data_IF_176253205424
#
_entry.id   IF_176253205424
#
_cell.length_a   1.000
_cell.length_b   1.000
_cell.length_c   1.000
_cell.angle_alpha   90.00
_cell.angle_beta   90.00
_cell.angle_gamma   90.00
#
_symmetry.space_group_name_H-M   'P 1'
#
loop_
_entity.id
_entity.type
_entity.pdbx_description
1 polymer ?
#
# COMPACT_ATOMS: atom_id res chain seq x y z
N UNK A 1 19.44 -30.51 -24.16
CA UNK A 1 20.09 -28.86 -23.77
C UNK A 1 19.02 -28.25 -23.40
N UNK A 2 18.30 -28.56 -22.47
CA UNK A 2 16.95 -27.84 -21.74
C UNK A 2 17.52 -25.92 -22.03
N UNK A 3 16.68 -25.10 -22.81
CA UNK A 3 17.09 -23.53 -22.78
C UNK A 3 17.20 -23.39 -20.72
N UNK A 4 18.54 -22.63 -20.37
CA UNK A 4 18.32 -21.90 -19.34
C UNK A 4 17.74 -20.72 -19.37
N UNK A 5 16.35 -20.45 -18.74
CA UNK A 5 15.36 -19.16 -19.24
C UNK A 5 15.58 -18.33 -17.87
N UNK A 6 16.61 -18.45 -17.47
CA UNK A 6 17.24 -17.87 -15.96
C UNK A 6 17.16 -16.36 -16.33
N UNK A 7 16.13 -15.90 -15.80
CA UNK A 7 16.19 -14.28 -15.90
C UNK A 7 16.37 -13.88 -14.17
N UNK A 8 17.99 -13.35 -14.66
CA UNK A 8 18.74 -12.03 -13.67
C UNK A 8 18.53 -11.09 -13.39
N UNK A 9 17.88 -10.67 -12.62
CA UNK A 9 17.23 -9.30 -11.70
C UNK A 9 18.65 -8.42 -10.95
N UNK A 10 19.64 -8.45 -11.69
CA UNK A 10 20.82 -7.30 -10.60
C UNK A 10 19.85 -5.74 -10.35
N UNK A 11 19.94 -5.79 -9.01
CA UNK A 11 19.03 -4.99 -8.22
C UNK A 11 20.00 -3.71 -7.63
N UNK A 12 21.18 -3.57 -8.45
CA UNK A 12 21.92 -2.90 -8.37
C UNK A 12 22.98 -1.96 -9.04
N UNK A 13 22.35 -0.58 -8.90
CA UNK A 13 22.61 0.35 -9.42
C UNK A 13 22.61 1.59 -9.99
N UNK A 14 21.08 1.57 -10.37
CA UNK A 14 20.27 2.57 -11.22
C UNK A 14 19.38 3.17 -10.16
N UNK A 15 19.52 4.58 -9.91
CA UNK A 15 18.53 5.44 -9.30
C UNK A 15 16.89 5.77 -10.33
N UNK A 16 16.03 5.54 -9.88
CA UNK A 16 14.95 5.56 -11.18
C UNK A 16 14.73 6.76 -11.08
N UNK A 17 14.74 7.93 -12.28
CA UNK A 17 14.15 8.90 -12.63
C UNK A 17 13.22 8.66 -12.91
N UNK A 18 11.80 9.24 -12.18
CA UNK A 18 10.35 9.12 -12.50
C UNK A 18 9.62 7.66 -11.81
N UNK A 19 9.17 7.64 -10.51
CA UNK A 19 8.39 6.10 -10.02
C UNK A 19 7.47 5.83 -11.04
N UNK A 20 7.10 6.03 -12.59
CA UNK A 20 6.12 5.19 -13.19
C UNK A 20 6.55 4.38 -13.85
N UNK A 21 7.68 3.98 -14.71
CA UNK A 21 8.03 3.05 -15.88
C UNK A 21 9.13 2.07 -15.57
N UNK A 22 7.97 0.85 -15.52
CA UNK A 22 8.58 -0.44 -15.24
C UNK A 22 9.82 -1.06 -14.45
N UNK A 23 9.30 -2.22 -13.79
CA UNK A 23 8.75 -2.99 -12.85
C UNK A 23 8.90 -1.85 -11.52
N UNK A 24 7.89 -1.69 -10.46
CA UNK A 24 7.97 -1.23 -9.04
C UNK A 24 8.87 -1.99 -8.08
N UNK A 25 9.92 -1.95 -8.62
CA UNK A 25 11.43 -2.48 -7.45
C UNK A 25 11.50 -1.65 -6.67
N UNK A 26 11.11 -2.01 -4.99
CA UNK A 26 11.50 -1.38 -4.33
C UNK A 26 12.10 -1.98 -3.21
N UNK A 27 13.04 -1.10 -2.78
CA UNK A 27 14.11 -1.76 -1.82
C UNK A 27 14.10 -1.52 -0.61
N UNK A 28 14.48 -2.80 -0.19
CA UNK A 28 13.77 -2.94 1.70
C UNK A 28 15.18 -3.29 2.33
N UNK A 29 15.42 -2.08 3.25
CA UNK A 29 16.45 -2.51 3.75
C UNK A 29 18.23 -2.45 3.10
N UNK A 30 18.97 -3.28 3.10
CA UNK A 30 20.45 -3.12 2.93
C UNK A 30 20.29 -4.38 1.69
N UNK A 31 19.29 -5.19 1.54
CA UNK A 31 19.52 -6.64 0.54
C UNK A 31 18.22 -6.96 0.22
N UNK A 32 17.18 -6.61 0.64
CA UNK A 32 15.56 -6.43 0.58
C UNK A 32 15.02 -6.33 -0.62
N UNK A 33 13.94 -6.93 -1.24
CA UNK A 33 13.56 -6.23 -2.46
C UNK A 33 12.01 -6.58 -2.53
N UNK A 34 10.96 -5.69 -2.59
CA UNK A 34 10.33 -6.03 -3.33
C UNK A 34 9.25 -6.30 -4.61
N UNK A 35 8.89 -6.62 -5.23
CA UNK A 35 8.82 -6.70 -6.72
C UNK A 35 7.31 -6.39 -7.05
N UNK A 36 6.51 -5.65 -8.07
CA UNK A 36 4.95 -6.01 -8.29
C UNK A 36 4.89 -6.75 -9.71
N UNK A 37 4.60 -7.88 -9.05
CA UNK A 37 4.54 -9.16 -10.03
C UNK A 37 3.76 -8.93 -11.08
N UNK A 38 2.44 -8.33 -11.43
CA UNK A 38 1.59 -8.02 -12.90
C UNK A 38 2.50 -7.63 -13.47
N UNK A 39 3.65 -6.80 -13.02
CA UNK A 39 4.48 -6.13 -14.24
C UNK A 39 5.61 -7.33 -14.84
N UNK A 40 5.62 -8.49 -14.23
CA UNK A 40 6.44 -9.74 -14.91
C UNK A 40 5.76 -9.87 -16.00
N UNK A 41 5.70 -8.98 -17.09
CA UNK A 41 4.97 -9.98 -18.17
C UNK A 41 6.23 -10.56 -19.13
N UNK A 42 6.02 -11.64 -18.44
CA UNK A 42 7.01 -12.91 -18.66
C UNK A 42 6.05 -13.20 -20.22
N UNK A 43 6.75 -13.23 -21.58
CA UNK A 43 6.09 -13.64 -22.47
C UNK A 43 5.61 -15.59 -22.67
N UNK A 44 5.80 -16.10 -21.01
CA UNK A 44 4.89 -17.44 -21.13
C UNK A 44 4.68 -17.37 -19.60
N UNK A 45 3.68 -18.09 -19.33
CA UNK A 45 2.56 -18.16 -17.93
C UNK A 45 3.12 -18.32 -16.74
N UNK A 46 4.53 -19.30 -16.88
CA UNK A 46 5.08 -19.87 -16.22
C UNK A 46 6.15 -18.84 -14.97
N UNK A 47 5.28 -18.27 -14.44
CA UNK A 47 5.51 -17.69 -12.53
C UNK A 47 6.39 -18.80 -11.66
N UNK A 48 5.42 -19.71 -11.74
CA UNK A 48 6.27 -20.98 -10.88
C UNK A 48 7.76 -21.56 -11.66
N UNK A 49 8.10 -20.90 -12.80
CA UNK A 49 9.32 -21.52 -12.91
C UNK A 49 10.43 -20.53 -12.55
N UNK A 50 10.01 -19.44 -12.28
CA UNK A 50 11.04 -18.07 -11.83
C UNK A 50 11.57 -18.85 -10.64
N UNK A 51 12.75 -19.29 -10.59
CA UNK A 51 13.77 -19.60 -9.57
C UNK A 51 14.70 -18.47 -8.93
N UNK A 52 14.39 -17.96 -7.92
CA UNK A 52 15.10 -17.08 -7.07
C UNK A 52 15.83 -17.67 -6.48
N UNK A 53 17.07 -17.24 -6.33
CA UNK A 53 18.41 -17.20 -5.66
C UNK A 53 18.43 -16.36 -4.58
N UNK A 54 18.39 -16.85 -3.30
CA UNK A 54 18.28 -16.02 -1.79
C UNK A 54 19.70 -16.16 -0.84
N UNK A 55 19.88 -15.08 -0.65
CA UNK A 55 21.42 -15.30 0.44
C UNK A 55 20.88 -16.23 1.24
N UNK A 56 22.08 -16.97 2.21
CA UNK A 56 21.84 -18.33 3.04
C UNK A 56 20.61 -18.09 4.24
N UNK A 57 20.19 -16.31 4.64
CA UNK A 57 19.31 -15.77 5.58
C UNK A 57 17.96 -15.21 4.96
N UNK A 58 17.75 -15.14 3.65
CA UNK A 58 16.82 -14.19 3.24
C UNK A 58 15.39 -15.44 3.27
N UNK A 59 14.40 -14.94 2.90
CA UNK A 59 13.12 -15.42 2.99
C UNK A 59 12.43 -14.93 1.52
N UNK A 60 11.62 -15.53 0.88
CA UNK A 60 10.69 -15.07 -0.36
C UNK A 60 9.23 -15.31 0.48
N UNK A 61 8.41 -14.57 0.47
CA UNK A 61 7.44 -13.65 0.91
C UNK A 61 6.65 -12.89 -0.60
N UNK A 62 4.88 -13.94 -0.33
CA UNK A 62 4.19 -13.57 -1.68
C UNK A 62 2.59 -13.87 -1.67
N UNK A 63 1.81 -13.38 -1.79
CA UNK A 63 0.53 -13.77 -1.63
C UNK A 63 0.35 -14.38 -0.25
N UNK A 64 1.12 -14.09 0.80
CA UNK A 64 0.42 -14.93 2.73
C UNK A 64 1.03 -16.15 2.35
N UNK A 65 1.82 -16.39 1.24
CA UNK A 65 2.79 -17.46 1.49
C UNK A 65 4.28 -17.46 1.56
N UNK A 66 4.69 -17.90 2.67
CA UNK A 66 6.26 -17.12 2.99
C UNK A 66 7.25 -18.78 3.30
N UNK A 67 7.99 -18.95 2.24
CA UNK A 67 8.78 -20.25 1.98
C UNK A 67 10.10 -19.58 3.15
N UNK A 68 10.16 -20.61 4.21
CA UNK A 68 10.95 -20.44 5.15
C UNK A 68 12.34 -21.29 4.84
N UNK A 69 11.76 -22.05 4.13
CA UNK A 69 12.81 -22.81 3.60
C UNK A 69 14.53 -22.32 3.04
N UNK A 70 15.48 -23.58 3.71
CA UNK A 70 16.43 -22.69 2.95
C UNK A 70 16.58 -23.26 1.61
N UNK A 71 16.10 -22.86 0.34
CA UNK A 71 16.43 -23.17 -0.80
C UNK A 71 16.76 -22.25 -1.42
N UNK A 72 18.16 -22.80 -2.24
CA UNK A 72 18.77 -21.49 -3.53
C UNK A 72 17.51 -21.34 -4.74
N UNK A 73 16.28 -22.06 -4.66
CA UNK A 73 15.25 -21.78 -5.80
C UNK A 73 14.22 -22.04 -5.14
N UNK A 74 13.22 -20.91 -4.74
CA UNK A 74 12.02 -21.41 -4.55
C UNK A 74 11.11 -21.18 -5.81
N UNK A 75 10.29 -22.34 -5.66
CA UNK A 75 9.02 -21.96 -6.77
C UNK A 75 7.66 -21.21 -6.52
N UNK A 76 7.47 -20.09 -7.38
CA UNK A 76 6.40 -19.17 -6.85
C UNK A 76 5.40 -20.39 -6.95
N UNK A 77 4.24 -20.17 -5.66
CA UNK A 77 2.82 -20.85 -5.91
C UNK A 77 2.38 -20.66 -7.42
N UNK A 78 1.74 -21.76 -7.60
CA UNK A 78 1.03 -21.60 -8.73
C UNK A 78 0.13 -20.25 -8.74
N UNK A 79 -0.40 -19.68 -8.86
CA UNK A 79 -1.00 -18.17 -9.64
C UNK A 79 -2.27 -18.20 -9.95
N UNK A 80 -2.51 -19.58 -10.38
CA UNK A 80 -3.85 -19.82 -11.02
C UNK A 80 -5.06 -19.24 -10.31
N UNK A 81 -5.10 -19.38 -8.91
CA UNK A 81 -6.11 -19.05 -8.40
C UNK A 81 -6.42 -17.83 -7.67
N UNK A 82 -5.02 -17.23 -7.21
CA UNK A 82 -4.93 -15.48 -7.10
C UNK A 82 -3.11 -15.58 -6.96
N UNK A 83 -3.59 -14.46 -7.94
CA UNK A 83 -2.46 -14.07 -8.49
C UNK A 83 -1.78 -13.24 -7.75
N UNK A 84 -0.29 -13.35 -6.19
CA UNK A 84 0.08 -12.57 -5.54
C UNK A 84 0.37 -11.36 -6.26
N UNK A 85 0.15 -10.18 -6.15
CA UNK A 85 1.02 -8.86 -6.50
C UNK A 85 2.36 -8.31 -6.50
N UNK A 86 2.63 -8.61 -5.08
CA UNK A 86 3.89 -8.25 -4.38
C UNK A 86 4.50 -9.63 -4.23
N UNK A 87 5.85 -9.44 -4.30
CA UNK A 87 7.26 -10.83 -4.05
C UNK A 87 8.03 -9.67 -3.40
N UNK A 88 8.42 -9.94 -2.10
CA UNK A 88 9.47 -9.99 -1.30
C UNK A 88 10.22 -10.80 -1.35
N UNK A 89 11.54 -10.31 -1.57
CA UNK A 89 13.41 -11.21 -1.14
C UNK A 89 14.34 -10.61 -0.08
N UNK A 90 14.48 -10.74 0.85
CA UNK A 90 15.11 -10.53 1.50
C UNK A 90 14.96 -10.80 2.81
N UNK A 91 15.94 -10.55 4.16
CA UNK A 91 16.20 -11.12 5.40
C UNK A 91 15.20 -11.47 6.39
N UNK A 92 15.21 -12.66 6.37
CA UNK A 92 14.35 -13.08 7.26
C UNK A 92 13.22 -12.30 8.81
N UNK A 93 14.45 -11.79 9.23
CA UNK A 93 14.16 -10.69 10.25
C UNK A 93 13.61 -9.34 9.93
N UNK A 94 13.05 -9.14 8.87
CA UNK A 94 12.26 -8.08 8.12
C UNK A 94 10.80 -8.62 8.28
N UNK A 95 10.39 -9.76 8.26
CA UNK A 95 9.06 -10.17 8.49
C UNK A 95 8.77 -10.54 10.47
N UNK A 96 7.38 -9.93 10.33
CA UNK A 96 6.66 -10.00 11.85
C UNK A 96 5.20 -10.56 11.48
N UNK A 97 5.14 -11.62 12.60
CA UNK A 97 3.71 -12.40 12.43
C UNK A 97 3.23 -11.64 13.28
N UNK A 98 2.15 -11.44 12.74
CA UNK A 98 1.04 -10.49 13.39
C UNK A 98 0.20 -11.98 14.07
N UNK A 99 -1.35 -11.72 15.34
CA UNK A 99 -2.31 -12.81 15.25
C UNK A 99 -2.86 -13.18 14.52
N UNK A 100 -3.48 -12.16 13.62
CA UNK A 100 -3.83 -12.24 12.39
C UNK A 100 -3.79 -11.91 11.39
N UNK A 101 -2.30 -11.94 10.89
CA UNK A 101 -1.65 -11.38 9.46
C UNK A 101 -0.05 -11.61 9.72
N UNK A 102 0.32 -10.38 9.14
CA UNK A 102 2.06 -10.76 8.59
C UNK A 102 2.61 -9.44 8.22
N UNK A 103 3.43 -8.94 8.58
CA UNK A 103 4.25 -7.55 8.27
C UNK A 103 5.53 -8.02 7.35
N UNK A 104 5.86 -7.46 6.45
CA UNK A 104 7.33 -6.89 6.73
C UNK A 104 8.06 -6.02 6.53
N UNK A 105 8.70 -5.33 7.32
CA UNK A 105 9.06 -4.27 7.83
C UNK A 105 10.46 -3.80 7.04
N UNK A 106 10.75 -2.45 6.81
CA UNK A 106 12.11 -1.97 6.48
C UNK A 106 13.26 -2.21 8.06
N UNK A 107 14.20 -2.88 7.88
CA UNK A 107 14.85 -2.42 9.68
C UNK A 107 15.64 -1.12 9.62
N UNK A 108 15.35 -0.08 8.29
CA UNK A 108 16.40 1.26 8.21
C UNK A 108 14.38 2.45 8.64
N UNK A 109 13.75 1.49 8.93
CA UNK A 109 12.22 2.66 9.56
C UNK A 109 13.13 3.20 11.34
N UNK A 110 12.65 4.07 11.44
CA UNK A 110 12.58 4.51 12.63
C UNK A 110 11.97 3.76 13.21
N UNK A 111 12.45 3.46 14.88
CA UNK A 111 12.27 3.15 15.84
C UNK A 111 10.61 2.99 16.39
N UNK A 112 9.82 3.87 16.18
CA UNK A 112 8.77 4.78 16.68
C UNK A 112 8.06 3.71 15.48
N UNK A 113 7.93 3.81 14.57
CA UNK A 113 7.48 3.32 12.92
C UNK A 113 7.46 1.88 13.32
N UNK A 114 8.37 1.25 13.68
CA UNK A 114 8.91 -0.15 13.68
C UNK A 114 7.68 -0.77 14.71
N UNK A 115 7.58 -0.20 16.06
CA UNK A 115 6.67 0.16 17.08
C UNK A 115 5.02 0.14 16.47
N UNK A 116 4.85 1.39 15.68
CA UNK A 116 3.60 1.67 15.53
C UNK A 116 3.14 1.17 14.64
N UNK A 117 3.87 0.42 13.71
CA UNK A 117 3.30 -0.01 12.40
C UNK A 117 2.87 -1.72 12.66
N UNK A 118 3.11 -2.36 13.37
CA UNK A 118 2.16 -3.81 13.61
C UNK A 118 0.68 -3.29 14.65
N UNK A 119 1.04 -2.36 15.54
CA UNK A 119 -0.32 -2.12 16.28
C UNK A 119 -1.43 -1.62 15.61
N UNK A 120 -0.99 -0.41 14.54
CA UNK A 120 -2.04 0.59 14.38
C UNK A 120 -2.46 -0.07 12.75
N UNK A 121 -1.72 -1.56 12.14
CA UNK A 121 -2.21 -2.62 10.70
C UNK A 121 -3.51 -2.98 11.61
N UNK A 122 -3.71 -3.34 12.67
CA UNK A 122 -3.99 -4.70 13.37
C UNK A 122 -5.39 -3.50 13.41
N UNK A 123 -5.37 -2.69 14.41
CA UNK A 123 -6.03 -1.77 14.46
C UNK A 123 -6.83 -1.12 13.42
N UNK A 124 -6.32 -0.67 12.47
CA UNK A 124 -7.18 -0.18 11.36
C UNK A 124 -7.93 -1.38 10.59
N UNK A 125 -6.84 -2.62 10.08
CA UNK A 125 -7.80 -3.82 9.88
C UNK A 125 -9.48 -4.28 10.42
N UNK A 126 -9.34 -3.92 11.99
CA UNK A 126 -10.44 -4.79 12.35
C UNK A 126 -11.48 -3.48 12.63
N UNK A 127 -11.09 -2.15 12.39
CA UNK A 127 -12.08 -1.54 12.18
C UNK A 127 -12.29 -0.81 11.06
N UNK A 128 -12.00 -1.02 9.95
CA UNK A 128 -12.18 -0.99 8.47
C UNK A 128 -13.23 -2.41 8.34
N UNK A 129 -13.00 -3.54 8.91
CA UNK A 129 -13.85 -4.40 8.84
C UNK A 129 -15.27 -4.36 9.21
N UNK A 130 -15.01 -3.90 10.48
CA UNK A 130 -16.13 -3.65 11.53
C UNK A 130 -16.95 -2.54 10.98
N UNK A 131 -16.14 -1.67 10.31
CA UNK A 131 -17.22 -0.50 9.67
C UNK A 131 -18.08 -1.08 8.52
N UNK A 132 -17.70 -1.67 7.77
CA UNK A 132 -18.05 -2.30 6.68
C UNK A 132 -18.82 -3.38 6.65
N UNK A 133 -19.12 -4.03 8.22
CA UNK A 133 -19.98 -5.33 8.76
C UNK A 133 -19.29 -6.86 7.72
N UNK A 134 -18.08 -6.69 7.49
CA UNK A 134 -16.98 -7.57 6.86
C UNK A 134 -16.59 -8.54 7.66
N UNK A 135 -16.88 -9.67 7.73
CA UNK A 135 -15.55 -10.77 8.40
C UNK A 135 -14.60 -10.91 6.95
N UNK A 136 -13.74 -10.29 7.35
CA UNK A 136 -12.78 -10.34 6.28
C UNK A 136 -11.99 -11.76 6.09
N UNK A 137 -12.21 -11.90 5.00
CA UNK A 137 -11.83 -13.85 4.59
C UNK A 137 -10.58 -13.73 4.40
N UNK A 138 -9.49 -12.58 4.59
CA UNK A 138 -7.70 -12.61 4.00
C UNK A 138 -7.67 -11.46 5.18
N UNK A 139 -6.56 -13.06 5.56
CA UNK A 139 -5.83 -12.33 6.73
C UNK A 139 -4.50 -10.77 6.08
N UNK A 140 -4.58 -9.65 6.83
CA UNK A 140 -3.46 -8.86 6.42
C UNK A 140 -2.28 -9.00 5.52
N UNK A 141 -1.43 -8.48 4.95
CA UNK A 141 -0.21 -8.96 4.39
C UNK A 141 0.05 -7.60 4.07
N UNK A 142 1.30 -6.84 4.54
CA UNK A 142 1.63 -5.60 4.77
C UNK A 142 3.04 -5.78 4.72
N UNK A 143 3.12 -4.89 3.40
CA UNK A 143 5.32 -4.37 3.46
C UNK A 143 5.11 -3.10 3.43
N UNK A 144 6.19 -2.61 4.67
CA UNK A 144 6.82 -1.44 4.88
C UNK A 144 7.96 -0.84 4.40
N UNK A 145 8.14 -0.34 2.73
CA UNK A 145 9.50 0.24 2.51
C UNK A 145 9.99 1.74 3.05
N UNK A 146 11.11 2.06 3.28
CA UNK A 146 11.45 3.45 3.71
C UNK A 146 12.42 3.73 2.84
N UNK A 147 11.95 5.15 2.45
CA UNK A 147 13.19 5.68 1.53
C UNK A 147 13.56 7.06 2.70
N UNK A 148 14.88 6.67 3.38
CA UNK A 148 15.50 7.58 4.39
C UNK A 148 16.81 8.70 3.65
N UNK A 149 16.80 9.05 2.53
CA UNK A 149 17.36 10.03 2.38
C UNK A 149 16.86 10.88 1.30
N UNK A 150 15.00 10.76 1.83
CA UNK A 150 14.38 11.45 1.09
C UNK A 150 13.98 12.82 0.94
N UNK A 151 13.91 14.13 1.32
CA UNK A 151 13.82 15.39 1.88
C UNK A 151 12.24 15.47 1.68
N UNK A 152 11.70 15.43 0.80
CA UNK A 152 10.16 15.85 0.46
C UNK A 152 9.09 14.49 1.01
N UNK A 153 8.38 14.96 2.15
CA UNK A 153 6.95 14.19 2.12
C UNK A 153 6.87 13.31 1.35
N UNK A 154 6.91 12.21 1.46
CA UNK A 154 6.41 10.43 0.34
C UNK A 154 5.76 9.59 1.61
N UNK A 155 3.83 9.47 0.97
CA UNK A 155 3.04 8.58 1.70
C UNK A 155 2.81 7.80 0.14
N UNK A 156 2.89 6.63 0.01
CA UNK A 156 2.61 5.88 -1.20
C UNK A 156 2.40 4.29 -0.51
N UNK A 157 0.70 4.63 -1.02
CA UNK A 157 0.00 3.17 -0.81
C UNK A 157 -0.26 2.53 -1.96
N UNK A 158 -0.42 0.69 -2.02
CA UNK A 158 -0.72 0.50 -3.09
C UNK A 158 -1.42 -1.22 -2.19
N UNK A 159 -2.79 -1.12 -3.04
CA UNK A 159 -3.54 -2.43 -2.58
C UNK A 159 -3.73 -3.11 -3.98
N UNK A 160 -3.58 -4.60 -3.22
CA UNK A 160 -3.49 -5.57 -4.45
C UNK A 160 -4.88 -6.86 -4.47
N UNK A 161 -5.38 -6.89 -5.39
CA UNK A 161 -7.11 -7.30 -5.12
C UNK A 161 -7.24 -8.70 -4.14
N UNK A 162 -5.86 -9.23 -4.04
CA UNK A 162 -5.77 -10.19 -3.10
C UNK A 162 -5.58 -9.54 -1.24
N UNK A 163 -6.03 -8.43 -0.94
CA UNK A 163 -5.75 -7.99 0.21
C UNK A 163 -4.13 -7.97 0.74
N UNK A 164 -2.97 -7.80 -0.30
CA UNK A 164 -1.35 -7.19 0.19
C UNK A 164 -1.45 -6.07 -0.05
N UNK A 165 -0.60 -5.33 0.66
CA UNK A 165 -0.73 -3.61 0.99
C UNK A 165 0.94 -3.44 0.89
N UNK A 166 1.36 -3.02 -0.22
CA UNK A 166 2.78 -1.77 0.14
C UNK A 166 2.80 -0.28 0.49
N UNK A 167 3.27 -0.09 1.42
CA UNK A 167 3.33 0.96 1.45
C UNK A 167 4.78 1.27 1.61
N UNK A 168 5.31 2.41 0.99
CA UNK A 168 6.27 3.37 0.63
C UNK A 168 6.66 4.73 1.44
N UNK A 169 6.87 4.83 2.30
CA UNK A 169 7.25 5.95 3.27
C UNK A 169 8.50 6.35 3.24
N UNK A 170 8.54 7.94 3.12
CA UNK A 170 10.28 8.83 2.85
C UNK A 170 10.01 10.34 3.42
N UNK A 171 10.98 10.81 3.48
CA UNK A 171 10.86 12.42 4.08
C UNK A 171 11.35 12.37 5.43
N UNK A 172 11.66 13.80 5.86
CA UNK A 172 12.49 13.74 6.87
C UNK A 172 10.95 14.20 8.16
N UNK A 173 10.01 14.19 7.96
CA UNK A 173 9.22 14.20 9.06
C UNK A 173 8.63 12.43 9.63
N UNK A 174 9.10 11.45 8.32
CA UNK A 174 8.83 10.25 9.05
C UNK A 174 9.92 9.76 10.03
N UNK A 175 10.93 10.61 10.14
CA UNK A 175 12.31 10.49 11.49
C UNK A 175 11.92 10.88 12.96
N UNK A 176 10.51 11.54 12.89
CA UNK A 176 10.24 12.30 13.94
C UNK A 176 8.79 11.20 14.74
N UNK A 177 8.55 10.83 15.62
CA UNK A 177 7.66 10.58 16.35
C UNK A 177 6.49 12.02 16.89
N UNK A 178 5.85 12.63 15.85
CA UNK A 178 5.10 13.53 15.54
C UNK A 178 3.41 13.32 15.65
N UNK A 179 2.62 14.39 16.55
CA UNK A 179 1.14 13.27 16.54
C UNK A 179 0.56 13.89 15.11
N UNK A 180 0.87 14.39 14.31
CA UNK A 180 1.19 14.59 12.78
C UNK A 180 0.86 13.31 12.35
N UNK A 181 2.44 12.77 12.26
CA UNK A 181 2.88 11.69 11.63
C UNK A 181 2.52 10.11 11.89
N UNK A 182 1.78 10.64 13.33
CA UNK A 182 1.01 9.11 13.98
C UNK A 182 -0.63 9.21 13.45
N UNK A 183 -1.08 10.62 13.14
CA UNK A 183 -2.15 10.67 12.75
C UNK A 183 -2.17 10.12 10.73
N UNK A 184 -1.41 10.52 9.59
CA UNK A 184 -0.73 10.52 8.61
C UNK A 184 -0.74 9.08 8.58
N UNK A 185 -0.09 8.01 9.26
CA UNK A 185 0.42 6.82 9.17
C UNK A 185 -0.99 5.52 9.30
N UNK A 186 -2.23 6.64 10.46
CA UNK A 186 -3.08 5.65 10.31
C UNK A 186 -4.34 6.19 9.77
N UNK A 187 -3.92 7.01 8.94
CA UNK A 187 -5.50 7.45 7.65
C UNK A 187 -4.78 6.71 6.63
N UNK A 188 -3.40 6.26 6.24
CA UNK A 188 -2.85 5.95 5.23
C UNK A 188 -2.72 4.27 5.48
N UNK A 189 -2.95 3.58 6.70
CA UNK A 189 -3.05 2.44 6.86
C UNK A 189 -4.84 1.71 6.55
N UNK A 190 -5.60 3.16 7.13
CA UNK A 190 -7.07 1.99 6.97
C UNK A 190 -7.54 2.82 5.49
N UNK A 191 -6.78 3.73 4.76
CA UNK A 191 -7.06 4.03 3.67
C UNK A 191 -6.81 2.75 2.74
N UNK A 192 -5.74 1.96 2.87
CA UNK A 192 -5.29 1.06 1.92
C UNK A 192 -6.16 -0.06 2.32
N UNK A 193 -6.88 -0.58 3.71
CA UNK A 193 -7.65 -1.46 4.04
C UNK A 193 -9.35 -1.18 3.35
N UNK A 194 -9.69 -0.10 3.53
CA UNK A 194 -10.59 0.48 2.42
C UNK A 194 -10.68 0.28 1.10
N UNK A 195 -9.56 -0.14 0.36
CA UNK A 195 -9.16 -0.60 -0.82
C UNK A 195 -9.51 -2.09 -1.26
N UNK A 196 -8.94 -2.76 -0.20
CA UNK A 196 -9.29 -4.35 0.07
C UNK A 196 -10.63 -4.08 -0.17
N UNK A 197 -11.26 -3.97 1.22
CA UNK A 197 -12.67 -4.05 1.00
C UNK A 197 -13.81 -3.85 -0.32
N UNK A 198 -13.26 -2.33 -0.57
CA UNK A 198 -13.90 -1.90 -1.91
C UNK A 198 -13.38 -2.95 -3.35
N UNK A 199 -12.26 -4.14 -3.34
CA UNK A 199 -12.30 -4.80 -4.18
C UNK A 199 -12.74 -5.69 -4.33
N UNK A 200 -13.68 -6.29 -3.11
CA UNK A 200 -14.19 -7.63 -2.84
C UNK A 200 -15.68 -6.73 -3.18
N UNK A 201 -16.35 -5.83 -2.18
CA UNK A 201 -17.27 -5.87 -2.43
C UNK A 201 -18.24 -4.62 -3.09
N UNK A 202 -17.41 -3.90 -3.29
CA UNK A 202 -17.43 -2.90 -4.44
C UNK A 202 -17.08 -2.62 -5.53
N UNK A 203 -17.61 -3.59 -6.33
CA UNK A 203 -16.33 -3.93 -7.65
C UNK A 203 -16.97 -2.87 -8.55
N UNK A 204 -16.10 -1.41 -8.69
CA UNK A 204 -16.76 -0.72 -9.13
C UNK A 204 -15.81 -1.08 -10.52
N UNK A 205 -16.25 -0.91 -11.50
CA UNK A 205 -15.78 -0.88 -13.14
C UNK A 205 -15.14 -0.18 -13.59
N UNK A 206 -13.70 -0.71 -14.13
CA UNK A 206 -12.50 -0.13 -15.13
C UNK A 206 -13.11 1.26 -15.12
N UNK A 207 -13.99 1.98 -15.42
CA UNK A 207 -14.72 2.79 -16.23
C UNK A 207 -15.36 3.56 -15.08
N UNK A 208 -15.84 3.45 -13.93
CA UNK A 208 -16.08 4.37 -12.95
C UNK A 208 -14.90 5.37 -12.40
N UNK A 209 -15.68 6.67 -11.83
CA UNK A 209 -14.73 7.38 -11.84
C UNK A 209 -13.67 7.19 -10.36
N UNK A 210 -12.52 8.11 -10.56
CA UNK A 210 -11.89 7.61 -9.41
C UNK A 210 -11.96 7.97 -8.19
N UNK A 211 -12.44 9.31 -7.79
CA UNK A 211 -13.44 9.61 -6.65
C UNK A 211 -14.17 8.81 -5.78
N UNK A 212 -15.12 7.61 -6.61
CA UNK A 212 -16.01 6.55 -5.88
C UNK A 212 -15.23 5.78 -5.03
N UNK A 213 -13.94 5.46 -5.33
CA UNK A 213 -13.17 4.53 -4.29
C UNK A 213 -11.91 4.66 -3.50
N UNK A 214 -11.19 6.36 -3.85
CA UNK A 214 -10.34 7.01 -3.42
C UNK A 214 -10.84 7.84 -2.67
N UNK A 215 -12.16 8.56 -3.00
CA UNK A 215 -13.22 9.26 -1.97
C UNK A 215 -13.41 8.88 -0.42
N UNK A 216 -13.74 7.25 -1.18
CA UNK A 216 -14.10 6.84 0.09
C UNK A 216 -13.32 6.40 1.13
N UNK A 217 -12.53 6.00 0.38
CA UNK A 217 -10.84 5.32 0.79
C UNK A 217 -10.39 6.57 2.34
N UNK A 218 -10.38 7.82 1.39
CA UNK A 218 -9.38 8.78 1.95
C UNK A 218 -10.82 9.53 3.12
N UNK A 219 -11.74 9.30 3.49
CA UNK A 219 -13.00 9.69 3.94
C UNK A 219 -12.54 8.44 5.64
N UNK A 220 -13.11 7.59 4.95
CA UNK A 220 -13.06 6.37 5.74
C UNK A 220 -11.98 6.49 6.70
N UNK A 221 -11.03 6.37 6.40
CA UNK A 221 -9.34 6.23 7.01
C UNK A 221 -9.08 7.41 7.43
N UNK A 222 -9.52 8.86 7.52
CA UNK A 222 -9.77 9.90 7.76
C UNK A 222 -10.76 10.06 9.46
N UNK A 223 -12.22 9.44 9.53
CA UNK A 223 -12.96 8.91 10.30
C UNK A 223 -12.23 8.07 11.50
N UNK A 224 -11.52 7.24 10.74
CA UNK A 224 -9.93 6.13 11.80
C UNK A 224 -9.49 6.49 12.32
N UNK A 225 -8.76 7.45 11.85
CA UNK A 225 -7.31 8.46 12.19
C UNK A 225 -7.98 9.06 13.29
N UNK A 226 -9.03 9.72 13.27
CA UNK A 226 -10.12 10.59 14.14
C UNK A 226 -9.87 10.37 15.07
N UNK A 227 -10.35 9.11 15.41
CA UNK A 227 -11.10 8.04 16.59
C UNK A 227 -9.84 7.40 17.25
N UNK A 228 -8.91 7.18 16.46
CA UNK A 228 -7.87 5.92 16.72
C UNK A 228 -6.50 6.67 17.32
N UNK A 229 -6.22 7.94 16.95
CA UNK A 229 -5.13 9.01 17.10
C UNK A 229 -4.74 9.75 18.63
N UNK A 230 -5.69 9.57 19.42
CA UNK A 230 -6.00 10.23 20.63
C UNK A 230 -5.95 11.61 20.38
N UNK A 231 -6.06 12.32 19.44
CA UNK A 231 -5.75 13.61 18.97
C UNK A 231 -7.19 14.01 19.69
N UNK A 232 -7.69 15.72 19.39
CA UNK A 232 -9.02 15.69 19.89
C UNK A 232 -9.79 15.29 18.33
N UNK A 233 -10.46 14.77 18.47
CA UNK A 233 -11.28 14.31 17.53
C UNK A 233 -11.97 15.15 16.51
N UNK A 234 -12.43 16.21 16.87
CA UNK A 234 -12.59 17.51 16.41
C UNK A 234 -12.18 18.54 15.26
N UNK A 235 -10.98 18.07 15.74
CA UNK A 235 -9.52 18.73 14.80
C UNK A 235 -9.18 18.27 13.96
N UNK A 236 -8.77 16.98 13.79
CA UNK A 236 -8.65 15.99 12.66
C UNK A 236 -9.34 16.08 12.04
N UNK A 237 -10.97 15.90 12.02
CA UNK A 237 -11.87 15.86 11.10
C UNK A 237 -12.37 16.95 10.29
N UNK A 238 -12.26 18.15 11.53
CA UNK A 238 -12.96 19.71 10.95
C UNK A 238 -12.05 20.38 9.80
N UNK A 239 -10.20 20.10 10.09
CA UNK A 239 -9.12 20.20 9.40
C UNK A 239 -9.39 19.85 8.09
N UNK A 240 -9.41 18.70 7.90
CA UNK A 240 -9.47 17.77 6.58
C UNK A 240 -10.62 18.06 6.24
N UNK A 241 -11.93 18.14 6.39
CA UNK A 241 -12.96 18.88 5.71
C UNK A 241 -12.79 19.86 4.82
N UNK A 242 -12.24 20.79 6.04
CA UNK A 242 -12.02 22.54 5.75
C UNK A 242 -10.65 21.90 4.33
N UNK A 243 -10.03 21.49 4.14
CA UNK A 243 -9.09 21.25 3.34
C UNK A 243 -9.45 20.80 2.14
N UNK A 244 -10.38 19.96 2.24
CA UNK A 244 -11.18 18.67 0.92
C UNK A 244 -11.80 19.85 0.28
N UNK A 245 -12.71 21.07 1.27
CA UNK A 245 -13.63 21.95 0.63
C UNK A 245 -12.97 22.79 -0.32
N UNK A 246 -11.92 23.39 0.24
CA UNK A 246 -10.81 24.55 -0.29
C UNK A 246 -10.53 23.95 -1.25
N UNK A 247 -9.94 22.66 -1.66
CA UNK A 247 -9.25 22.10 -2.96
C UNK A 247 -10.19 21.69 -3.32
N UNK A 248 -10.96 21.19 -3.44
CA UNK A 248 -11.97 20.69 -4.49
C UNK A 248 -13.11 22.11 -4.70
N UNK A 249 -12.98 23.33 -4.36
CA UNK A 249 -14.06 24.09 -4.45
C UNK A 249 -12.84 25.01 -5.68
N UNK A 250 -11.56 25.14 -5.38
CA UNK A 250 -10.41 25.62 -5.72
C UNK A 250 -10.14 24.62 -7.69
N UNK A 251 -9.92 23.63 -7.46
CA UNK A 251 -10.52 22.58 -8.50
C UNK A 251 -11.36 23.14 -9.41
N UNK A 252 -12.82 22.81 -8.94
CA UNK A 252 -14.13 22.78 -9.66
C UNK A 252 -14.19 23.92 -10.57
N UNK A 253 -13.36 25.28 -9.84
CA UNK A 253 -13.18 26.63 -10.47
C UNK A 253 -12.28 27.27 -11.47
N UNK A 254 -10.87 26.45 -11.42
CA UNK A 254 -9.97 26.56 -12.49
C UNK A 254 -10.34 26.07 -13.19
N UNK A 255 -11.34 24.62 -13.52
CA UNK A 255 -11.61 24.07 -14.76
C UNK A 255 -12.90 24.40 -15.21
N UNK A 256 -14.06 24.88 -14.44
CA UNK A 256 -15.14 25.63 -14.66
C UNK A 256 -15.78 24.52 -15.39
N UNK A 257 -15.25 22.62 -14.07
CA UNK A 257 -16.12 21.80 -15.26
C UNK A 257 -16.08 21.22 -13.54
N UNK A 258 -17.90 20.22 -13.49
CA UNK A 258 -17.93 19.40 -12.61
C UNK A 258 -17.48 18.24 -12.17
N UNK A 259 -17.56 17.70 -10.97
CA UNK A 259 -17.13 16.41 -10.23
C UNK A 259 -17.08 15.14 -11.57
N UNK A 260 -18.06 15.32 -12.54
CA UNK A 260 -18.25 14.15 -13.48
C UNK A 260 -17.50 14.47 -14.81
N UNK A 261 -16.46 15.56 -14.74
CA UNK A 261 -15.76 15.67 -16.02
C UNK A 261 -14.57 14.33 -15.68
N UNK A 262 -14.12 13.85 -16.99
CA UNK A 262 -13.21 12.92 -17.68
C UNK A 262 -11.63 13.05 -17.03
N UNK A 263 -11.51 14.43 -16.91
CA UNK A 263 -10.07 15.18 -15.76
C UNK A 263 -10.10 14.68 -14.52
N UNK A 264 -11.55 14.61 -13.85
CA UNK A 264 -11.47 14.72 -12.29
C UNK A 264 -11.63 12.98 -12.11
N UNK A 265 -11.75 12.59 -13.65
CA UNK A 265 -12.15 10.42 -13.18
C UNK A 265 -10.59 10.40 -13.61
N UNK A 266 -9.47 11.03 -13.65
CA UNK A 266 -8.95 10.00 -14.03
C UNK A 266 -7.15 11.05 -13.26
N UNK A 267 -7.92 11.81 -12.87
CA UNK A 267 -7.03 13.02 -12.10
C UNK A 267 -6.76 12.52 -10.61
N UNK A 268 -5.20 12.35 -9.64
CA UNK A 268 -5.32 11.82 -8.94
C UNK A 268 -6.35 13.32 -7.51
N UNK A 269 -5.68 13.96 -7.48
CA UNK A 269 -5.79 14.97 -6.49
C UNK A 269 -7.26 15.41 -6.17
N UNK A 270 -8.14 15.73 -7.37
CA UNK A 270 -8.91 15.91 -7.33
C UNK A 270 -10.35 14.92 -6.93
N UNK A 271 -9.73 13.56 -7.42
CA UNK A 271 -10.89 12.18 -7.00
C UNK A 271 -10.46 12.32 -5.63
N UNK A 272 -9.26 12.34 -4.77
CA UNK A 272 -9.62 12.22 -3.30
C UNK A 272 -10.29 13.09 -2.51
N UNK A 273 -10.20 14.74 -2.72
CA UNK A 273 -10.24 15.16 -1.98
C UNK A 273 -11.59 15.97 -2.36
N UNK A 274 -12.37 15.78 -3.48
CA UNK A 274 -13.74 15.73 -4.28
C UNK A 274 -14.57 14.75 -3.58
N UNK A 275 -14.15 13.41 -3.64
CA UNK A 275 -14.71 12.36 -3.61
C UNK A 275 -14.80 12.40 -2.01
N UNK A 276 -13.90 12.48 -1.13
CA UNK A 276 -14.10 12.54 0.27
C UNK A 276 -14.96 13.46 1.01
N UNK A 277 -15.21 14.55 0.21
CA UNK A 277 -16.32 15.77 0.30
C UNK A 277 -17.34 15.30 0.41
N UNK A 278 -17.40 14.14 -0.95
CA UNK A 278 -19.00 14.18 -1.59
C UNK A 278 -19.37 12.90 -0.49
N UNK A 279 -18.58 11.94 -0.06
CA UNK A 279 -19.13 11.01 1.47
C UNK A 279 -19.33 11.76 2.33
N UNK A 280 -18.63 12.88 2.98
CA UNK A 280 -19.07 13.51 3.84
C UNK A 280 -20.73 14.43 4.10
N UNK A 281 -20.43 14.85 2.76
CA UNK A 281 -22.17 15.70 2.90
C UNK A 281 -23.07 14.29 3.27
N UNK A 282 -23.09 13.14 2.67
CA UNK A 282 -24.13 12.46 2.09
C UNK A 282 -24.28 11.18 3.86
N UNK A 283 -23.00 11.29 4.56
CA UNK A 283 -23.21 10.38 5.96
C UNK A 283 -24.03 11.70 7.14
#
# INVERSE_FOLDING_TARGET
MEPDDTVTLDAVGQKPRRAREYPFLVRMGNSGLVLATRHLVLDSPLLHAIQIEAENEDIVAFSNYISEERVQRIPLPNSNHRPGHFLYIGPRNAKQRLDDGSLVLDPRLPTWLLEAIPEKTILAYKWVDAFFGSESVTEPFVMVSFEPDRHELLQNGRTSLNGEILLVLGGEEWLQETMEMKVQLSLLLAHEFVHIENSVKVRTGREEPAWLWEGLAEYVGTLHATWHTGFPSGDVLQWQIRRWANHCVSYLKEESKGISHPLIRNERVSGYECGALAYWIID
#
